data_IF_497218902012
#
_entry.id   IF_497218902012
#
_cell.length_a   1.000
_cell.length_b   1.000
_cell.length_c   1.000
_cell.angle_alpha   90.00
_cell.angle_beta   90.00
_cell.angle_gamma   90.00
#
_symmetry.space_group_name_H-M   'P 1'
#
loop_
_entity.id
_entity.type
_entity.pdbx_description
1 polymer ?
#
# COMPACT_ATOMS: atom_id res chain seq x y z
N UNK A 1 34.46 6.46 8.18
CA UNK A 1 33.33 7.16 7.03
C UNK A 1 32.37 5.73 6.65
N UNK A 2 31.41 5.10 7.19
CA UNK A 2 30.07 4.67 6.29
C UNK A 2 29.32 4.95 5.45
N UNK A 3 29.41 4.63 4.29
CA UNK A 3 28.80 4.52 2.88
C UNK A 3 26.96 4.36 3.25
N UNK A 4 26.48 5.35 3.38
CA UNK A 4 24.76 5.66 3.86
C UNK A 4 24.47 5.43 2.00
N UNK A 5 23.86 3.84 1.92
CA UNK A 5 23.65 3.72 0.64
C UNK A 5 21.81 4.42 0.65
N UNK A 6 21.98 5.44 0.03
CA UNK A 6 20.51 6.38 -0.53
C UNK A 6 19.77 5.49 -1.42
N UNK A 7 19.14 4.61 -0.64
CA UNK A 7 17.55 4.36 -1.41
C UNK A 7 16.82 5.51 -1.91
N UNK A 8 17.32 5.90 -3.01
CA UNK A 8 16.77 6.90 -3.73
C UNK A 8 15.77 6.55 -4.42
N UNK A 9 14.24 5.59 -3.98
CA UNK A 9 13.14 5.63 -4.46
C UNK A 9 12.36 6.75 -5.51
N UNK A 10 12.93 7.23 -6.59
CA UNK A 10 12.77 8.35 -7.52
C UNK A 10 10.83 8.22 -8.18
N UNK A 11 10.28 7.23 -8.01
CA UNK A 11 8.97 7.79 -8.69
C UNK A 11 8.03 6.58 -7.65
N UNK A 12 6.55 6.38 -7.41
CA UNK A 12 5.75 5.75 -6.31
C UNK A 12 6.18 4.29 -7.11
N UNK A 13 6.35 3.20 -6.11
CA UNK A 13 6.80 2.07 -6.52
C UNK A 13 5.30 1.82 -7.17
N UNK A 14 5.07 1.55 -8.68
CA UNK A 14 3.91 0.85 -9.01
C UNK A 14 3.87 -0.80 -8.75
N UNK A 15 2.97 -1.34 -7.90
CA UNK A 15 2.85 -2.53 -7.72
C UNK A 15 3.12 -3.48 -8.96
N UNK A 16 3.60 -4.67 -8.88
CA UNK A 16 3.45 -5.84 -10.04
C UNK A 16 2.02 -6.27 -9.93
N UNK A 17 1.93 -6.28 -11.42
CA UNK A 17 0.91 -6.97 -11.83
C UNK A 17 0.38 -8.19 -11.39
N UNK A 18 -0.67 -8.63 -10.69
CA UNK A 18 -0.53 -10.14 -9.96
C UNK A 18 -1.11 -10.62 -11.48
N UNK A 19 -0.56 -11.51 -11.69
CA UNK A 19 -0.24 -12.60 -12.37
C UNK A 19 -0.60 -14.04 -12.06
N UNK A 20 -0.85 -15.13 -11.96
CA UNK A 20 -1.08 -15.98 -11.43
C UNK A 20 0.41 -17.11 -11.75
N UNK A 21 1.60 -16.68 -11.27
CA UNK A 21 2.65 -16.94 -11.58
C UNK A 21 3.15 -18.46 -10.24
N UNK A 22 3.40 -19.47 -10.72
CA UNK A 22 3.84 -20.45 -9.79
C UNK A 22 4.41 -20.23 -8.83
N UNK A 23 4.12 -20.75 -7.67
CA UNK A 23 4.01 -20.35 -6.24
C UNK A 23 6.63 -20.44 -6.27
N UNK A 24 7.09 -19.13 -6.15
CA UNK A 24 8.35 -19.16 -5.78
C UNK A 24 9.32 -19.73 -5.00
N UNK A 25 10.15 -20.28 -5.81
CA UNK A 25 11.53 -21.34 -4.72
C UNK A 25 11.88 -20.96 -3.95
N UNK A 26 11.22 -20.51 -2.51
CA UNK A 26 11.93 -19.97 -1.39
C UNK A 26 13.61 -19.97 -1.15
N UNK A 27 13.70 -21.45 -1.14
CA UNK A 27 15.06 -21.84 -1.18
C UNK A 27 15.93 -20.91 -1.84
N UNK A 28 15.79 -19.92 -2.51
CA UNK A 28 16.57 -19.37 -3.49
C UNK A 28 16.26 -17.79 -3.76
N UNK A 29 15.75 -17.46 -2.26
CA UNK A 29 15.43 -15.96 -1.84
C UNK A 29 16.29 -15.65 -0.67
N UNK A 30 17.22 -14.78 -1.92
CA UNK A 30 18.43 -14.55 -0.83
C UNK A 30 18.19 -13.09 0.14
N UNK A 31 16.94 -12.43 -0.27
CA UNK A 31 16.87 -11.10 0.42
C UNK A 31 16.29 -11.03 1.89
N UNK A 32 17.71 -10.31 2.21
CA UNK A 32 17.54 -9.98 3.71
C UNK A 32 16.11 -9.00 3.72
N UNK A 33 15.86 -9.80 5.15
CA UNK A 33 14.59 -9.21 5.69
C UNK A 33 14.33 -7.77 6.19
N UNK A 34 13.88 -6.47 5.51
CA UNK A 34 13.70 -4.96 6.14
C UNK A 34 13.75 -4.72 7.31
N UNK A 35 14.44 -4.23 8.05
CA UNK A 35 13.98 -3.78 9.46
C UNK A 35 12.70 -3.42 9.25
N UNK A 36 12.01 -3.19 10.45
CA UNK A 36 10.49 -3.15 10.79
C UNK A 36 9.81 -1.47 10.32
N UNK A 37 10.94 -1.00 10.76
CA UNK A 37 10.77 0.85 10.37
C UNK A 37 10.69 0.97 8.79
N UNK A 38 11.57 -0.07 7.83
CA UNK A 38 11.90 0.33 6.49
C UNK A 38 10.84 0.00 6.08
N UNK A 39 10.41 -1.15 6.54
CA UNK A 39 9.33 -1.76 6.07
C UNK A 39 7.89 -0.90 6.52
N UNK A 40 7.66 0.17 7.38
CA UNK A 40 6.55 0.19 7.56
C UNK A 40 6.47 1.83 6.31
N UNK A 41 7.75 2.21 6.81
CA UNK A 41 7.98 3.68 5.73
C UNK A 41 7.14 3.79 4.36
N UNK A 42 7.95 2.30 3.53
CA UNK A 42 7.54 1.83 2.50
C UNK A 42 6.07 1.62 2.94
N UNK A 43 5.39 0.63 3.29
CA UNK A 43 3.92 0.39 3.16
C UNK A 43 3.17 1.69 3.57
N UNK A 44 3.43 2.97 4.28
CA UNK A 44 2.77 4.42 4.66
C UNK A 44 2.63 4.78 3.30
N UNK A 45 4.37 5.09 2.62
CA UNK A 45 3.98 5.23 0.96
C UNK A 45 2.81 4.69 0.09
N UNK A 46 3.15 3.06 0.27
CA UNK A 46 2.30 2.54 -0.66
C UNK A 46 0.65 2.82 -0.50
N UNK A 47 0.60 3.29 1.01
CA UNK A 47 -1.12 3.26 1.33
C UNK A 47 -1.83 4.32 0.92
N UNK A 48 -0.92 5.88 1.14
CA UNK A 48 -1.04 6.66 0.35
C UNK A 48 -1.38 6.58 -1.08
N UNK A 49 -0.52 6.46 -1.90
CA UNK A 49 -0.38 6.16 -3.20
C UNK A 49 -2.01 5.26 -3.67
N UNK A 50 -1.91 4.32 -2.89
CA UNK A 50 -3.04 3.66 -3.57
C UNK A 50 -4.48 4.69 -2.77
N UNK A 51 -4.28 4.86 -1.79
CA UNK A 51 -5.97 5.41 -1.56
C UNK A 51 -6.05 6.70 -1.98
N UNK A 52 -4.78 7.84 -2.61
CA UNK A 52 -5.36 8.63 -3.38
C UNK A 52 -4.85 9.24 -4.51
N UNK A 53 -4.32 8.20 -5.29
CA UNK A 53 -4.02 7.93 -6.64
C UNK A 53 -4.43 7.26 -7.62
N UNK A 54 -4.27 5.84 -7.37
CA UNK A 54 -4.97 4.54 -7.83
C UNK A 54 -6.52 4.88 -7.85
N UNK A 55 -6.14 4.71 -8.92
CA UNK A 55 -7.44 4.24 -9.89
C UNK A 55 -8.00 2.49 -9.61
N UNK A 56 -8.94 2.21 -9.46
CA UNK A 56 -9.65 0.97 -9.92
C UNK A 56 -11.01 0.55 -10.20
N UNK A 57 -11.37 -0.17 -11.33
CA UNK A 57 -12.08 -0.08 -12.54
C UNK A 57 -13.50 -0.87 -11.27
N UNK A 58 -13.27 -1.68 -10.63
CA UNK A 58 -14.06 -1.73 -9.18
C UNK A 58 -14.94 -0.79 -8.40
N UNK A 59 -13.85 0.31 -8.41
CA UNK A 59 -14.68 1.79 -8.11
C UNK A 59 -15.02 2.40 -9.28
N UNK A 60 -15.98 2.10 -9.86
CA UNK A 60 -15.92 3.23 -11.82
C UNK A 60 -14.76 3.59 -11.99
N UNK A 61 -13.78 3.40 -12.10
CA UNK A 61 -12.71 3.84 -12.54
C UNK A 61 -11.92 5.50 -11.44
N UNK A 62 -12.28 5.26 -10.10
CA UNK A 62 -12.01 6.28 -8.89
C UNK A 62 -10.69 5.67 -7.97
N UNK A 63 -10.61 6.84 -7.68
CA UNK A 63 -9.39 6.59 -6.44
C UNK A 63 -10.45 5.93 -5.26
N UNK A 64 -9.82 4.99 -4.03
CA UNK A 64 -10.55 4.95 -2.99
C UNK A 64 -11.01 5.41 -2.35
N UNK A 65 -10.33 6.97 -1.62
CA UNK A 65 -10.92 7.90 -1.32
C UNK A 65 -11.92 8.99 -2.03
N UNK A 66 -11.61 8.55 -3.49
CA UNK A 66 -13.13 9.07 -4.04
C UNK A 66 -14.30 8.51 -3.84
N UNK A 67 -14.20 7.41 -4.00
CA UNK A 67 -15.42 6.42 -3.83
C UNK A 67 -15.67 6.28 -2.49
N UNK A 68 -15.01 6.33 -1.33
CA UNK A 68 -15.33 6.42 0.08
C UNK A 68 -16.02 8.14 0.34
N UNK A 69 -15.96 8.94 -0.35
CA UNK A 69 -16.21 10.52 0.12
C UNK A 69 -17.91 10.83 -1.28
N UNK A 70 -17.69 10.08 -1.97
CA UNK A 70 -19.24 9.66 -2.75
C UNK A 70 -20.13 8.55 -2.26
N UNK A 71 -19.60 7.98 -1.15
CA UNK A 71 -20.30 6.78 -0.46
C UNK A 71 -22.16 7.35 0.15
N UNK A 72 -22.90 7.51 -0.01
CA UNK A 72 -24.13 8.08 0.66
C UNK A 72 -24.35 7.24 2.25
N UNK A 73 -23.77 5.93 2.39
CA UNK A 73 -24.04 5.70 3.47
C UNK A 73 -23.92 6.30 4.74
N UNK A 74 -24.46 6.73 5.43
CA UNK A 74 -24.69 7.63 6.68
C UNK A 74 -23.59 6.71 8.00
N UNK A 75 -22.97 7.74 8.43
CA UNK A 75 -22.21 7.56 9.02
C UNK A 75 -22.84 7.38 10.23
N UNK A 76 -22.88 6.43 11.26
CA UNK A 76 -23.72 6.15 12.58
C UNK A 76 -22.66 6.60 13.51
N UNK A 77 -22.59 7.30 14.43
CA UNK A 77 -22.00 7.39 15.75
C UNK A 77 -21.98 6.26 16.31
N UNK A 78 -20.41 5.88 16.44
CA UNK A 78 -20.70 4.12 17.88
C UNK A 78 -21.00 4.94 19.35
N UNK A 79 -22.23 4.35 19.52
CA UNK A 79 -22.04 4.47 20.82
C UNK A 79 -21.20 4.63 22.48
N UNK A 80 -21.17 5.64 22.81
CA UNK A 80 -19.69 5.63 23.72
C UNK A 80 -19.63 4.59 24.96
N UNK A 81 -21.09 3.84 25.51
CA UNK A 81 -20.82 3.28 26.43
C UNK A 81 -20.43 1.83 25.84
N UNK A 82 -20.13 1.59 24.57
CA UNK A 82 -19.42 0.23 24.36
C UNK A 82 -18.25 0.49 24.06
N UNK A 83 -17.50 1.14 23.99
CA UNK A 83 -16.11 1.58 23.60
C UNK A 83 -15.40 1.68 24.67
#
# INVERSE_FOLDING_TARGET
MRAAHAVRLTAPLRPPAHGHAASPDRSKDTTRPLSFTAFVEILLDWVAWWNTEHTSQALDGRTPLAAWQSDPTRLQEADPALL
#
